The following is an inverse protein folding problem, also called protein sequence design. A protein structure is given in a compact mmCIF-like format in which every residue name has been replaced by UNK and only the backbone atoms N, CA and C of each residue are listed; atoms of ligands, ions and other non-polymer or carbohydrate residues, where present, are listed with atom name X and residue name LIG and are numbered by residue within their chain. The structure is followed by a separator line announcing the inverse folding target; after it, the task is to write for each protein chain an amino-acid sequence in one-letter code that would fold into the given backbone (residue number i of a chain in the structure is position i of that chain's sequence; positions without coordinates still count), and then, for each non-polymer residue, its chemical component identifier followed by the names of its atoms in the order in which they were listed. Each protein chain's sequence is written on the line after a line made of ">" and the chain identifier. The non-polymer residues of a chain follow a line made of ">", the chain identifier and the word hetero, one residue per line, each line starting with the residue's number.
data_IF_803447229219
#
_entry.id   IF_803447229219
#
_cell.length_a   1.000
_cell.length_b   1.000
_cell.length_c   1.000
_cell.angle_alpha   90.00
_cell.angle_beta   90.00
_cell.angle_gamma   90.00
#
_symmetry.space_group_name_H-M   'P 1'
#
loop_
_entity.id
_entity.type
_entity.pdbx_description
1 polymer ?
#
# COMPACT_ATOMS: atom_id res chain seq x y z
N UNK A 1 3.08 22.42 40.51
CA UNK A 1 3.68 24.11 41.76
C UNK A 1 5.22 23.83 41.21
N UNK A 2 5.88 24.05 40.24
CA UNK A 2 7.13 24.60 40.34
C UNK A 2 7.34 25.12 39.18
N UNK A 3 7.29 26.35 38.89
CA UNK A 3 7.81 27.51 38.15
C UNK A 3 9.07 27.23 37.78
N UNK A 4 9.12 27.36 36.57
CA UNK A 4 10.91 27.73 35.58
C UNK A 4 10.57 29.27 35.12
N UNK A 5 11.94 30.19 35.57
CA UNK A 5 11.68 31.19 35.05
C UNK A 5 12.08 31.58 33.80
N UNK A 6 12.04 32.28 32.84
CA UNK A 6 12.78 33.17 31.81
C UNK A 6 13.64 33.49 31.95
N UNK A 7 15.23 33.46 30.68
CA UNK A 7 16.05 34.63 30.65
C UNK A 7 16.01 34.50 29.22
N UNK A 8 15.86 36.07 29.16
CA UNK A 8 15.96 37.11 27.89
C UNK A 8 17.31 37.58 28.09
N UNK A 9 18.33 37.12 27.24
CA UNK A 9 19.60 38.02 26.96
C UNK A 9 19.37 38.53 25.77
N UNK A 10 19.50 40.00 26.06
CA UNK A 10 19.71 41.00 25.24
C UNK A 10 21.19 41.65 24.86
N UNK A 11 21.60 41.18 23.19
CA UNK A 11 22.52 41.32 22.80
C UNK A 11 22.54 42.78 22.08
N UNK A 12 23.19 43.69 22.59
CA UNK A 12 23.62 44.84 22.34
C UNK A 12 23.72 44.61 20.99
N UNK A 13 23.71 45.39 19.58
CA UNK A 13 24.72 45.23 18.61
C UNK A 13 25.05 47.32 18.23
N UNK A 14 26.51 46.93 17.62
CA UNK A 14 26.85 48.00 17.74
C UNK A 14 26.99 48.17 15.99
N UNK A 15 26.55 49.60 15.50
CA UNK A 15 27.78 50.37 14.28
C UNK A 15 26.98 49.87 12.84
N UNK A 16 26.14 50.11 12.48
CA UNK A 16 25.95 50.43 11.07
C UNK A 16 26.05 51.24 10.11
N UNK A 17 27.14 50.68 9.69
CA UNK A 17 27.93 51.50 8.54
C UNK A 17 26.95 51.51 6.98
N UNK A 18 26.58 52.40 6.74
CA UNK A 18 26.11 53.09 5.75
C UNK A 18 26.65 52.64 4.62
N UNK A 19 26.13 51.45 3.72
CA UNK A 19 27.03 51.32 2.72
C UNK A 19 26.23 51.62 1.40
N UNK A 20 27.12 52.74 0.57
CA UNK A 20 26.38 53.64 -0.54
C UNK A 20 25.94 52.31 -1.56
N UNK A 21 24.42 52.87 -2.17
CA UNK A 21 23.90 51.88 -2.85
C UNK A 21 25.03 52.08 -4.24
N UNK A 22 25.13 51.59 -4.83
CA UNK A 22 26.18 51.11 -5.95
C UNK A 22 24.53 50.57 -7.25
N UNK A 23 24.36 51.91 -8.11
CA UNK A 23 22.73 51.45 -8.92
C UNK A 23 23.26 50.35 -9.64
N UNK A 24 23.02 48.86 -9.66
CA UNK A 24 23.10 48.07 -10.38
C UNK A 24 22.20 48.37 -11.82
N UNK A 25 22.93 47.94 -13.23
CA UNK A 25 23.03 47.78 -13.78
C UNK A 25 21.30 46.87 -14.42
N UNK A 26 20.40 48.26 -15.50
CA UNK A 26 19.30 47.39 -15.80
C UNK A 26 19.21 45.60 -16.31
N UNK A 27 18.60 45.39 -15.00
CA UNK A 27 18.54 43.90 -15.56
C UNK A 27 17.20 43.98 -16.33
N UNK A 28 17.30 43.56 -18.20
CA UNK A 28 16.74 42.85 -18.91
C UNK A 28 15.28 42.22 -18.25
N UNK A 29 14.32 42.31 -18.55
CA UNK A 29 12.87 42.05 -17.81
C UNK A 29 13.16 40.69 -17.57
N UNK A 30 13.44 39.60 -17.19
CA UNK A 30 12.86 37.97 -16.89
C UNK A 30 11.92 38.04 -17.71
N UNK A 31 11.44 37.57 -18.86
CA UNK A 31 10.35 37.06 -18.87
C UNK A 31 8.82 36.34 -18.13
N UNK A 32 7.98 37.01 -17.74
CA UNK A 32 7.15 36.75 -16.73
C UNK A 32 6.54 34.91 -16.98
N UNK A 33 7.29 34.53 -15.87
CA UNK A 33 6.52 33.00 -15.81
C UNK A 33 5.30 32.60 -15.51
N UNK A 34 4.61 33.70 -14.74
CA UNK A 34 3.15 33.12 -15.02
C UNK A 34 2.64 33.56 -16.36
N UNK A 35 2.35 34.34 -17.16
CA UNK A 35 2.22 34.47 -18.64
C UNK A 35 2.23 32.99 -19.64
N UNK A 36 3.87 32.29 -19.13
CA UNK A 36 3.92 31.09 -19.98
C UNK A 36 3.11 30.03 -19.42
N UNK A 37 3.45 30.25 -17.61
CA UNK A 37 2.01 28.78 -17.51
C UNK A 37 0.65 29.07 -17.73
N UNK A 38 0.09 30.12 -17.87
CA UNK A 38 -1.22 30.57 -18.41
C UNK A 38 -0.84 29.33 -20.01
N UNK A 39 -0.44 29.62 -20.34
CA UNK A 39 -0.34 29.05 -22.50
C UNK A 39 -0.29 27.55 -21.56
N UNK A 40 0.09 27.13 -21.41
CA UNK A 40 0.45 25.88 -21.01
C UNK A 40 -0.74 24.97 -20.71
N UNK A 41 -0.79 23.34 -21.07
CA UNK A 41 -2.36 22.84 -20.79
C UNK A 41 -1.71 22.18 -19.05
N UNK A 42 -3.08 22.51 -17.87
CA UNK A 42 -2.66 22.69 -16.88
C UNK A 42 -2.88 21.22 -16.60
N UNK A 43 -1.83 20.37 -16.15
CA UNK A 43 -2.12 19.21 -15.82
C UNK A 43 -1.85 18.78 -13.89
N UNK A 44 -3.18 18.21 -13.34
CA UNK A 44 -2.98 17.36 -12.19
C UNK A 44 -2.74 15.21 -12.03
N UNK A 45 -2.23 15.32 -11.67
CA UNK A 45 -1.38 13.81 -11.32
C UNK A 45 -2.12 13.20 -9.82
N UNK A 46 -3.04 12.32 -9.96
CA UNK A 46 -3.61 11.82 -9.01
C UNK A 46 -3.45 10.20 -8.97
N UNK A 47 -2.13 9.96 -8.06
CA UNK A 47 -1.87 8.89 -8.04
C UNK A 47 -2.43 8.09 -6.94
N UNK A 48 -3.12 7.25 -6.85
CA UNK A 48 -3.94 6.18 -6.25
C UNK A 48 -3.32 4.90 -6.39
N UNK A 49 -1.94 4.14 -6.15
CA UNK A 49 -1.45 3.23 -5.98
C UNK A 49 0.40 3.89 -6.10
N UNK A 50 1.08 2.63 -5.40
CA UNK A 50 2.58 2.77 -5.38
C UNK A 50 3.43 2.87 -6.59
N UNK A 51 4.24 3.63 -6.92
CA UNK A 51 5.72 3.55 -8.09
C UNK A 51 5.32 4.93 -8.56
N UNK A 52 3.69 6.19 -7.99
CA UNK A 52 4.06 7.26 -8.30
C UNK A 52 4.96 8.32 -7.92
N UNK A 53 6.03 8.60 -8.78
CA UNK A 53 6.98 9.38 -8.34
C UNK A 53 6.75 11.22 -8.96
N UNK A 54 5.88 11.89 -8.18
CA UNK A 54 5.33 13.29 -9.08
C UNK A 54 6.41 14.30 -9.02
N UNK A 55 7.60 14.35 -8.49
CA UNK A 55 8.74 14.91 -9.16
C UNK A 55 9.19 14.68 -9.97
N UNK A 56 9.42 13.15 -10.38
CA UNK A 56 10.15 12.63 -11.52
C UNK A 56 8.86 13.12 -12.83
N UNK A 57 7.38 12.94 -12.63
CA UNK A 57 6.87 13.51 -13.56
C UNK A 57 6.89 14.46 -13.97
N UNK A 58 6.91 15.83 -12.78
CA UNK A 58 6.75 17.35 -13.44
C UNK A 58 8.55 17.72 -13.73
N UNK A 59 9.62 16.76 -13.82
CA UNK A 59 11.02 17.13 -14.50
C UNK A 59 10.50 16.42 -15.90
N UNK A 60 10.25 15.55 -16.00
CA UNK A 60 10.37 14.68 -17.03
C UNK A 60 9.38 14.93 -18.32
N UNK A 61 8.08 16.27 -17.58
CA UNK A 61 7.45 15.83 -18.72
C UNK A 61 6.67 17.76 -18.68
N UNK A 62 7.79 18.21 -18.90
CA UNK A 62 8.03 19.65 -18.73
C UNK A 62 6.84 20.63 -19.83
N UNK A 63 6.28 20.13 -20.88
CA UNK A 63 5.31 20.44 -22.08
C UNK A 63 4.16 21.13 -21.23
N UNK A 64 4.03 20.47 -20.11
CA UNK A 64 2.50 21.21 -19.29
C UNK A 64 2.45 21.71 -18.17
N UNK A 65 1.78 22.24 -17.88
CA UNK A 65 1.92 22.78 -16.37
C UNK A 65 1.36 22.25 -15.37
N UNK A 66 1.94 21.85 -14.38
CA UNK A 66 1.42 20.82 -13.25
C UNK A 66 0.54 21.71 -12.23
N UNK A 67 -0.56 21.32 -11.91
CA UNK A 67 -1.22 22.13 -10.84
C UNK A 67 -1.07 21.11 -9.58
N UNK A 68 -1.04 22.23 -8.67
CA UNK A 68 -1.38 21.13 -7.18
C UNK A 68 -3.01 20.65 -6.63
N UNK A 69 -3.89 21.58 -7.66
CA UNK A 69 -5.51 21.11 -6.94
C UNK A 69 -5.89 20.76 -8.32
N UNK A 70 -6.90 19.84 -8.56
CA UNK A 70 -7.50 18.95 -9.50
C UNK A 70 -8.26 20.26 -10.33
N UNK A 71 -9.34 20.73 -9.52
CA UNK A 71 -10.06 22.10 -9.75
C UNK A 71 -9.36 23.01 -10.33
N UNK A 72 -8.17 23.26 -10.37
CA UNK A 72 -7.21 24.60 -11.62
C UNK A 72 -6.65 23.60 -12.98
N UNK A 73 -7.20 22.53 -12.78
CA UNK A 73 -6.68 21.52 -13.84
C UNK A 73 -7.19 21.44 -15.25
N UNK A 74 -7.28 21.19 -16.62
CA UNK A 74 -7.69 21.11 -17.44
C UNK A 74 -7.97 19.87 -17.68
N UNK A 75 -6.85 18.91 -17.30
CA UNK A 75 -6.60 17.40 -17.21
C UNK A 75 -6.49 16.91 -15.98
N UNK A 76 -7.43 15.59 -15.59
CA UNK A 76 -7.22 15.23 -14.44
C UNK A 76 -6.50 13.56 -15.18
N UNK A 77 -5.15 13.64 -14.07
CA UNK A 77 -4.70 12.01 -14.82
C UNK A 77 -5.24 11.20 -13.59
N UNK A 78 -6.01 10.52 -13.23
CA UNK A 78 -6.20 9.52 -12.18
C UNK A 78 -5.25 8.42 -12.66
N UNK A 79 -4.08 7.51 -11.78
CA UNK A 79 -3.40 6.56 -11.65
C UNK A 79 -3.85 5.34 -10.76
N UNK A 80 -4.74 4.10 -11.09
CA UNK A 80 -4.76 3.23 -10.22
C UNK A 80 -3.78 2.01 -11.11
N UNK A 81 -3.68 1.37 -10.13
CA UNK A 81 -2.92 -0.44 -10.56
C UNK A 81 -3.74 -1.48 -9.48
N UNK A 82 -3.69 -2.82 -10.53
CA UNK A 82 -3.83 -3.47 -9.93
C UNK A 82 -2.43 -4.47 -9.80
N UNK A 83 -2.30 -5.76 -9.34
CA UNK A 83 -1.57 -7.02 -9.62
C UNK A 83 -1.76 -7.59 -10.07
N UNK A 84 -0.91 -8.34 -11.28
CA UNK A 84 -1.10 -8.95 -11.86
C UNK A 84 -0.42 -10.60 -11.96
N UNK A 85 -1.27 -11.63 -12.44
CA UNK A 85 -1.07 -12.94 -11.87
C UNK A 85 0.35 -13.48 -11.78
N UNK A 86 1.14 -12.29 -12.38
CA UNK A 86 2.40 -12.69 -12.51
C UNK A 86 3.39 -11.61 -11.51
N UNK A 87 2.37 -11.33 -10.52
CA UNK A 87 3.38 -10.29 -9.29
C UNK A 87 3.93 -9.00 -9.83
N UNK A 88 3.59 -9.13 -11.43
CA UNK A 88 3.85 -7.48 -12.32
C UNK A 88 2.82 -6.73 -11.38
N UNK A 89 2.65 -5.00 -12.03
CA UNK A 89 1.73 -4.26 -11.59
C UNK A 89 0.74 -3.64 -13.66
N UNK A 90 -0.38 -3.99 -13.42
CA UNK A 90 -1.45 -3.19 -14.70
C UNK A 90 -1.66 -2.24 -14.03
N UNK A 91 -1.09 -1.11 -14.51
CA UNK A 91 -1.18 0.44 -14.69
C UNK A 91 -2.96 0.66 -15.40
N UNK A 92 -3.91 1.46 -15.26
CA UNK A 92 -5.00 1.79 -15.55
C UNK A 92 -4.67 4.02 -15.50
N UNK A 93 -4.68 4.00 -16.42
CA UNK A 93 -4.59 5.31 -16.54
C UNK A 93 -5.81 6.38 -17.02
N UNK A 94 -6.86 6.81 -16.62
CA UNK A 94 -7.42 7.81 -16.95
C UNK A 94 -7.05 9.00 -17.23
N UNK A 95 -7.63 10.10 -18.27
CA UNK A 95 -7.26 11.48 -18.35
C UNK A 95 -8.77 11.80 -18.64
N UNK A 96 -9.26 12.57 -17.66
CA UNK A 96 -10.62 13.23 -17.02
C UNK A 96 -10.39 14.60 -17.57
N UNK A 97 -10.97 15.02 -18.53
CA UNK A 97 -11.23 16.72 -19.33
C UNK A 97 -11.94 17.09 -18.35
N UNK A 98 -11.17 18.49 -18.03
CA UNK A 98 -12.03 19.33 -17.21
C UNK A 98 -11.92 20.85 -18.03
N UNK A 99 -13.27 22.19 -17.27
CA UNK A 99 -12.82 23.35 -17.87
C UNK A 99 -12.63 23.09 -19.60
N UNK A 100 -12.19 23.85 -20.73
CA UNK A 100 -12.09 23.48 -21.96
C UNK A 100 -11.93 22.22 -22.83
N UNK A 101 -11.80 21.42 -21.81
CA UNK A 101 -12.01 19.63 -22.08
C UNK A 101 -13.11 19.07 -21.44
N UNK A 102 -13.65 19.81 -20.48
CA UNK A 102 -15.48 18.83 -20.21
C UNK A 102 -15.41 18.50 -21.09
N UNK A 103 -16.24 16.65 -20.94
CA UNK A 103 -16.55 16.10 -21.92
C UNK A 103 -15.80 14.78 -22.56
N UNK A 104 -14.39 15.07 -22.29
CA UNK A 104 -13.32 14.56 -23.23
C UNK A 104 -12.52 13.48 -21.83
N UNK A 105 -12.83 12.28 -22.32
CA UNK A 105 -11.89 11.05 -21.28
C UNK A 105 -11.45 10.45 -22.50
N UNK A 106 -10.21 10.02 -21.54
CA UNK A 106 -9.41 8.47 -22.71
C UNK A 106 -8.68 7.90 -21.13
N UNK A 107 -9.02 6.98 -21.29
CA UNK A 107 -8.14 5.49 -20.84
C UNK A 107 -6.79 4.57 -21.51
N UNK A 108 -6.08 4.92 -21.05
CA UNK A 108 -4.86 4.32 -21.29
C UNK A 108 -4.71 2.82 -20.07
N UNK A 109 -4.44 1.73 -20.66
CA UNK A 109 -3.28 0.51 -20.16
C UNK A 109 -1.88 0.58 -20.13
N UNK A 110 -0.83 -0.06 -18.96
CA UNK A 110 0.20 -0.40 -19.21
C UNK A 110 0.47 -1.04 -17.74
N UNK A 111 1.38 -2.07 -18.13
CA UNK A 111 1.63 -3.09 -17.49
C UNK A 111 3.37 -3.50 -17.31
N UNK A 112 3.46 -3.32 -16.16
CA UNK A 112 5.27 -3.62 -15.60
C UNK A 112 5.50 -5.28 -15.15
N UNK A 113 6.36 -5.64 -15.32
CA UNK A 113 6.70 -7.11 -14.70
C UNK A 113 7.09 -7.00 -12.92
N UNK A 114 6.78 -7.98 -12.67
CA UNK A 114 7.41 -7.85 -11.02
C UNK A 114 8.64 -8.00 -10.39
N UNK A 115 9.82 -7.77 -11.53
CA UNK A 115 10.75 -7.46 -11.54
C UNK A 115 11.05 -6.15 -11.67
N UNK A 116 9.93 -5.38 -12.20
CA UNK A 116 10.48 -3.86 -12.47
C UNK A 116 11.14 -2.60 -11.51
N UNK A 117 12.02 -2.35 -11.77
CA UNK A 117 12.35 -1.22 -11.11
C UNK A 117 11.25 -0.20 -10.08
N UNK A 118 11.63 0.71 -9.33
CA UNK A 118 11.07 1.75 -9.24
C UNK A 118 11.34 2.78 -10.23
N UNK A 119 12.39 2.86 -11.23
CA UNK A 119 12.90 3.46 -12.13
C UNK A 119 12.32 3.24 -13.53
N UNK A 120 11.98 1.75 -13.92
CA UNK A 120 11.06 1.17 -14.85
C UNK A 120 9.59 1.44 -14.34
N UNK A 121 9.04 1.28 -13.43
CA UNK A 121 7.69 1.75 -13.06
C UNK A 121 7.27 3.39 -13.29
N UNK A 122 8.16 4.23 -12.83
CA UNK A 122 7.79 5.75 -12.88
C UNK A 122 7.88 6.12 -14.78
N UNK A 123 8.98 5.28 -15.40
CA UNK A 123 9.06 5.99 -16.80
C UNK A 123 8.68 5.09 -17.73
N UNK A 124 7.85 4.22 -17.31
CA UNK A 124 6.51 3.23 -17.99
C UNK A 124 5.73 4.43 -17.91
N UNK A 125 4.94 4.27 -16.73
CA UNK A 125 3.65 5.58 -16.12
C UNK A 125 4.20 7.16 -17.33
N UNK A 126 5.27 7.57 -16.91
CA UNK A 126 5.51 8.99 -17.72
C UNK A 126 5.39 8.90 -19.12
N UNK A 127 5.75 7.35 -20.18
CA UNK A 127 5.90 7.65 -21.19
C UNK A 127 4.49 7.17 -21.48
N UNK A 128 3.39 6.68 -21.16
CA UNK A 128 2.08 6.86 -21.33
C UNK A 128 1.39 8.00 -21.25
N UNK A 129 1.69 8.79 -19.58
CA UNK A 129 1.23 10.19 -19.86
C UNK A 129 1.74 10.93 -20.58
N UNK A 130 2.57 10.68 -21.15
CA UNK A 130 3.28 11.36 -22.44
C UNK A 130 1.89 11.71 -23.74
N UNK A 131 2.30 10.24 -24.08
CA UNK A 131 1.27 10.05 -25.36
C UNK A 131 0.28 10.60 -25.43
N UNK A 132 -0.35 10.43 -24.45
CA UNK A 132 -1.76 11.44 -24.44
C UNK A 132 -2.32 12.73 -24.30
N UNK A 133 -1.10 13.07 -22.92
CA UNK A 133 -0.91 14.66 -22.85
C UNK A 133 -0.48 15.55 -24.23
N UNK A 134 0.45 15.05 -25.21
CA UNK A 134 0.63 15.66 -26.23
C UNK A 134 -0.66 15.73 -26.99
N UNK A 135 -2.00 15.27 -27.01
CA UNK A 135 -2.05 15.24 -28.05
C UNK A 135 -3.35 16.23 -27.35
N UNK A 136 -3.88 16.40 -26.41
CA UNK A 136 -4.31 17.70 -25.13
C UNK A 136 -3.69 18.63 -25.47
N UNK A 137 -2.29 18.72 -25.40
CA UNK A 137 -1.48 19.74 -25.55
C UNK A 137 -1.57 20.52 -27.03
N UNK A 138 -1.66 19.65 -27.88
CA UNK A 138 -1.69 19.76 -29.47
C UNK A 138 -3.13 20.94 -29.30
N UNK A 139 -4.28 20.85 -28.57
CA UNK A 139 -4.81 21.41 -28.70
C UNK A 139 -5.13 23.08 -27.87
N UNK A 140 -4.10 23.12 -27.51
CA UNK A 140 -3.95 24.34 -26.76
C UNK A 140 -2.97 25.65 -27.81
N UNK A 141 -2.64 26.75 -27.44
CA UNK A 141 -1.32 27.80 -27.92
C UNK A 141 0.13 26.83 -27.94
N UNK A 142 0.48 26.21 -26.94
CA UNK A 142 1.33 25.21 -27.03
C UNK A 142 1.67 24.30 -27.98
N UNK A 143 0.79 24.26 -28.90
CA UNK A 143 0.87 23.15 -30.07
C UNK A 143 1.78 23.75 -31.09
N UNK A 144 2.46 25.05 -30.81
CA UNK A 144 3.65 25.64 -32.14
C UNK A 144 4.64 25.23 -31.34
N UNK A 145 4.84 24.36 -30.60
CA UNK A 145 5.92 24.67 -29.59
C UNK A 145 6.35 22.52 -29.50
N UNK A 146 4.83 21.97 -29.64
CA UNK A 146 5.88 20.84 -29.55
C UNK A 146 6.23 20.05 -30.86
N UNK A 147 7.09 19.99 -30.78
CA UNK A 147 7.66 18.66 -31.97
C UNK A 147 7.54 17.00 -31.58
N UNK A 148 7.05 16.21 -32.62
CA UNK A 148 7.07 14.94 -32.03
C UNK A 148 8.07 14.06 -32.88
N UNK A 149 9.29 13.22 -32.55
CA UNK A 149 10.04 12.65 -32.56
C UNK A 149 9.64 11.32 -32.93
N UNK A 150 10.11 10.79 -34.01
CA UNK A 150 9.84 9.16 -33.55
C UNK A 150 11.36 8.58 -33.84
N UNK A 151 11.83 7.86 -32.66
CA UNK A 151 12.87 7.39 -32.80
C UNK A 151 12.57 5.80 -33.21
N UNK A 152 12.73 5.39 -34.19
CA UNK A 152 12.33 3.92 -34.94
C UNK A 152 13.92 3.05 -34.29
N UNK A 153 13.16 2.12 -33.10
CA UNK A 153 14.09 1.29 -32.53
C UNK A 153 14.92 0.34 -33.49
N UNK A 154 16.20 0.74 -33.19
CA UNK A 154 17.36 0.24 -34.55
C UNK A 154 16.93 -1.36 -34.39
N UNK A 155 16.49 -1.64 -36.14
CA UNK A 155 15.87 -2.94 -36.08
C UNK A 155 15.89 -3.89 -35.13
N UNK A 156 15.41 -3.87 -34.29
CA UNK A 156 15.02 -5.09 -33.14
C UNK A 156 13.89 -6.12 -34.41
N UNK A 157 14.61 -6.98 -34.90
CA UNK A 157 14.03 -8.05 -36.03
C UNK A 157 12.54 -8.12 -35.73
N UNK A 158 12.13 -7.53 -36.68
CA UNK A 158 10.66 -7.80 -36.47
C UNK A 158 9.97 -9.22 -35.83
N UNK A 159 9.95 -9.20 -34.59
CA UNK A 159 9.62 -10.64 -34.02
C UNK A 159 8.43 -10.72 -34.14
N UNK A 160 8.49 -11.56 -35.81
CA UNK A 160 6.93 -12.19 -36.21
C UNK A 160 5.96 -12.56 -35.18
N UNK A 161 4.89 -12.59 -35.32
CA UNK A 161 3.97 -13.35 -34.15
C UNK A 161 4.10 -14.45 -34.01
N UNK A 162 5.47 -14.89 -33.73
CA UNK A 162 5.41 -16.14 -32.89
C UNK A 162 5.10 -16.28 -31.65
N UNK A 163 4.06 -17.17 -32.00
CA UNK A 163 3.04 -17.53 -30.28
C UNK A 163 4.60 -17.95 -29.50
N UNK A 164 4.59 -16.88 -28.40
CA UNK A 164 5.51 -17.46 -27.23
C UNK A 164 4.90 -18.17 -26.43
N UNK A 165 6.02 -19.32 -26.67
CA UNK A 165 5.60 -20.36 -26.02
C UNK A 165 5.84 -20.02 -24.84
N UNK A 166 5.01 -20.36 -23.72
CA UNK A 166 5.44 -20.23 -22.52
C UNK A 166 5.59 -21.35 -21.58
N UNK A 167 6.83 -21.90 -21.13
CA UNK A 167 7.19 -23.37 -20.92
C UNK A 167 6.63 -23.16 -19.58
N UNK A 168 6.03 -22.25 -18.86
CA UNK A 168 5.74 -22.30 -17.18
C UNK A 168 4.14 -22.26 -17.16
N UNK A 169 3.38 -21.98 -18.13
CA UNK A 169 2.17 -22.34 -18.56
C UNK A 169 1.26 -21.43 -17.32
N UNK A 170 1.21 -20.07 -17.66
CA UNK A 170 1.33 -19.17 -16.73
C UNK A 170 1.51 -19.34 -15.16
N UNK A 171 2.42 -20.12 -14.98
CA UNK A 171 2.76 -20.52 -13.71
C UNK A 171 4.06 -19.08 -13.23
N UNK A 172 4.12 -18.98 -12.12
CA UNK A 172 5.15 -17.88 -11.31
C UNK A 172 5.56 -18.39 -9.82
N UNK A 173 6.47 -19.05 -10.13
CA UNK A 173 6.98 -18.98 -8.86
C UNK A 173 8.01 -17.66 -8.08
N UNK A 174 7.64 -17.95 -6.75
CA UNK A 174 8.48 -16.11 -6.07
C UNK A 174 9.11 -17.24 -4.51
N UNK A 175 10.48 -17.01 -4.33
CA UNK A 175 11.21 -17.31 -3.16
C UNK A 175 11.69 -16.13 -2.56
N UNK A 176 11.51 -15.77 -1.86
CA UNK A 176 12.34 -14.74 -0.69
C UNK A 176 12.47 -14.94 0.39
N UNK A 177 13.67 -14.23 1.26
CA UNK A 177 13.34 -13.95 2.52
C UNK A 177 14.28 -12.61 3.06
N UNK A 178 13.33 -12.28 4.47
CA UNK A 178 14.03 -10.97 4.87
C UNK A 178 14.37 -11.33 6.14
N UNK A 179 15.55 -10.18 6.76
CA UNK A 179 15.91 -10.34 7.95
C UNK A 179 15.57 -8.61 8.36
N UNK A 180 15.44 -8.79 9.38
CA UNK A 180 15.67 -7.70 10.41
C UNK A 180 16.24 -7.46 11.70
N UNK A 181 17.09 -7.02 12.33
CA UNK A 181 17.98 -6.75 13.32
C UNK A 181 17.83 -5.42 13.95
N UNK A 182 17.93 -5.44 14.88
CA UNK A 182 17.91 -4.40 15.98
C UNK A 182 18.75 -4.40 17.32
N UNK A 183 19.10 -3.47 18.18
CA UNK A 183 20.22 -3.42 19.13
C UNK A 183 20.36 -2.28 19.62
N UNK A 184 20.73 -2.35 21.14
CA UNK A 184 20.42 -1.65 21.86
C UNK A 184 21.85 -1.93 22.88
N UNK A 185 21.82 -1.18 24.02
CA UNK A 185 23.00 -1.63 25.07
C UNK A 185 22.44 -2.84 26.03
N UNK A 186 20.81 -2.49 26.09
CA UNK A 186 20.05 -3.96 26.92
C UNK A 186 19.38 -4.68 26.40
N UNK A 187 19.13 -4.48 24.98
CA UNK A 187 17.97 -5.13 23.86
C UNK A 187 18.65 -5.18 22.84
N UNK A 188 18.51 -6.66 22.35
CA UNK A 188 18.91 -7.20 20.73
C UNK A 188 17.66 -7.81 20.57
N UNK A 189 17.60 -7.73 19.12
CA UNK A 189 16.37 -8.30 18.38
C UNK A 189 16.74 -8.97 17.03
N UNK A 190 16.31 -10.09 16.39
CA UNK A 190 16.31 -10.85 15.64
C UNK A 190 15.01 -11.33 14.59
N UNK A 191 14.30 -10.57 13.80
CA UNK A 191 13.26 -11.34 12.96
C UNK A 191 13.96 -12.07 11.49
N UNK A 192 13.99 -13.47 11.40
CA UNK A 192 14.01 -13.54 10.17
C UNK A 192 12.76 -14.60 9.43
N UNK A 193 12.44 -13.95 8.05
CA UNK A 193 11.06 -14.38 7.40
C UNK A 193 11.48 -14.97 6.27
N UNK A 194 11.12 -16.22 5.63
CA UNK A 194 11.08 -17.05 4.41
C UNK A 194 9.52 -17.40 3.92
N UNK A 195 9.67 -16.50 2.48
CA UNK A 195 7.78 -16.91 1.62
C UNK A 195 8.65 -17.68 0.24
N UNK A 196 7.63 -18.48 -0.03
CA UNK A 196 7.66 -19.24 -0.80
C UNK A 196 6.63 -18.96 -1.36
N UNK A 197 6.35 -19.30 -2.95
CA UNK A 197 5.02 -19.08 -3.56
C UNK A 197 4.73 -19.40 -4.90
N UNK A 198 3.77 -19.99 -5.60
CA UNK A 198 3.58 -20.40 -6.61
C UNK A 198 2.19 -19.74 -7.23
N UNK A 199 2.23 -19.32 -8.26
CA UNK A 199 0.72 -18.68 -8.67
C UNK A 199 0.15 -18.64 -10.02
N UNK A 200 -0.64 -19.41 -10.31
CA UNK A 200 -1.19 -19.49 -11.90
C UNK A 200 -2.37 -18.85 -11.90
N UNK A 201 -2.67 -17.92 -12.40
CA UNK A 201 -4.14 -17.23 -12.88
C UNK A 201 -4.89 -16.51 -14.17
N UNK A 202 -5.34 -17.14 -14.81
CA UNK A 202 -5.79 -16.88 -16.35
C UNK A 202 -7.08 -16.50 -16.29
N UNK A 203 -8.16 -16.62 -16.87
CA UNK A 203 -9.45 -15.86 -16.91
C UNK A 203 -10.54 -16.42 -16.12
N UNK A 204 -10.41 -17.54 -16.13
CA UNK A 204 -11.32 -18.80 -15.46
C UNK A 204 -10.67 -19.34 -14.14
N UNK A 205 -9.21 -19.42 -14.01
CA UNK A 205 -8.39 -19.92 -12.74
C UNK A 205 -7.61 -19.20 -11.88
N UNK A 206 -7.59 -19.44 -10.80
CA UNK A 206 -6.79 -18.42 -10.06
C UNK A 206 -6.35 -19.54 -8.97
N UNK A 207 -5.42 -20.08 -9.14
CA UNK A 207 -4.71 -21.09 -8.32
C UNK A 207 -3.33 -20.70 -8.01
N UNK A 208 -3.39 -21.08 -6.20
CA UNK A 208 -2.01 -20.11 -5.55
C UNK A 208 -1.69 -21.18 -4.63
N UNK A 209 -0.56 -21.30 -3.83
CA UNK A 209 -0.36 -22.23 -2.88
C UNK A 209 1.30 -20.71 -2.30
N UNK A 210 0.98 -20.96 -0.99
CA UNK A 210 2.21 -20.19 0.04
C UNK A 210 2.47 -21.57 1.15
N UNK A 211 3.83 -20.70 1.42
CA UNK A 211 4.41 -21.23 2.38
C UNK A 211 5.26 -20.26 3.11
N UNK A 212 5.02 -20.02 4.30
CA UNK A 212 6.15 -19.03 5.56
C UNK A 212 6.36 -19.56 6.44
N UNK A 213 8.07 -19.61 6.91
CA UNK A 213 8.94 -19.38 8.02
C UNK A 213 9.02 -18.01 8.67
N UNK A 214 8.64 -17.96 10.15
CA UNK A 214 9.08 -16.80 10.60
C UNK A 214 9.90 -17.42 11.87
N UNK A 215 11.14 -16.73 11.86
CA UNK A 215 11.68 -17.05 13.53
C UNK A 215 11.78 -15.77 14.05
N UNK A 216 11.89 -14.85 15.39
CA UNK A 216 12.28 -14.16 16.16
C UNK A 216 12.89 -14.39 17.42
N UNK A 217 13.76 -13.95 17.41
CA UNK A 217 14.43 -13.88 19.25
C UNK A 217 14.70 -12.39 19.53
N UNK A 218 14.27 -12.29 20.67
CA UNK A 218 14.32 -11.13 21.47
C UNK A 218 15.09 -11.69 22.77
N UNK A 219 16.68 -10.79 23.43
CA UNK A 219 17.50 -10.70 24.08
C UNK A 219 17.39 -9.76 24.86
N UNK A 220 17.18 -10.11 26.69
CA UNK A 220 16.53 -8.62 27.41
C UNK A 220 18.05 -9.15 28.52
N UNK A 221 18.75 -7.97 28.60
CA UNK A 221 20.01 -7.67 29.58
C UNK A 221 19.15 -6.80 31.08
N UNK A 222 18.78 -7.71 32.17
CA UNK A 222 18.11 -6.42 33.28
C UNK A 222 19.20 -6.22 33.84
N UNK A 223 20.24 -6.83 33.82
CA UNK A 223 21.19 -6.24 34.63
C UNK A 223 22.66 -6.90 34.38
N UNK A 224 23.91 -6.09 34.65
CA UNK A 224 25.43 -6.71 34.39
C UNK A 224 25.71 -8.19 35.17
N UNK A 225 24.86 -8.65 36.14
CA UNK A 225 25.40 -9.64 36.44
C UNK A 225 24.58 -11.21 36.37
N UNK A 226 23.63 -10.82 35.77
CA UNK A 226 22.85 -11.68 35.01
C UNK A 226 22.47 -12.42 33.60
N UNK A 227 22.85 -13.60 32.75
CA UNK A 227 22.84 -13.77 31.52
C UNK A 227 21.64 -13.17 30.88
N UNK A 228 21.66 -12.67 29.63
CA UNK A 228 20.66 -12.19 28.89
C UNK A 228 19.13 -13.52 28.99
N UNK A 229 18.23 -12.50 29.19
CA UNK A 229 16.96 -13.88 29.07
C UNK A 229 16.22 -13.85 27.51
N UNK A 230 16.66 -14.65 27.02
CA UNK A 230 16.13 -15.17 25.62
C UNK A 230 14.85 -15.99 25.51
N UNK A 231 14.20 -15.20 24.69
CA UNK A 231 12.87 -15.54 23.93
C UNK A 231 12.65 -15.88 22.55
N UNK A 232 12.23 -16.99 21.87
CA UNK A 232 12.23 -17.08 20.64
C UNK A 232 11.01 -17.37 20.54
N UNK A 233 10.34 -17.21 19.00
CA UNK A 233 9.11 -17.37 18.72
C UNK A 233 9.38 -17.75 17.26
N UNK A 234 8.76 -19.18 16.93
CA UNK A 234 8.59 -19.40 15.94
C UNK A 234 7.17 -20.20 15.26
N UNK A 235 6.94 -19.52 13.85
CA UNK A 235 5.94 -19.83 13.21
C UNK A 235 5.99 -20.29 11.89
N UNK A 236 5.18 -21.17 11.25
CA UNK A 236 5.74 -21.71 9.80
C UNK A 236 3.74 -21.96 9.45
N UNK A 237 3.11 -21.27 7.98
CA UNK A 237 2.22 -22.30 7.30
C UNK A 237 1.97 -22.34 6.15
N UNK A 238 1.51 -22.76 5.78
CA UNK A 238 1.57 -23.19 4.35
C UNK A 238 -0.10 -23.24 3.85
N UNK A 239 -0.55 -22.48 2.82
CA UNK A 239 -1.73 -22.44 2.33
C UNK A 239 -1.84 -22.92 0.92
N UNK A 240 -3.21 -23.11 0.12
CA UNK A 240 -3.41 -22.80 -0.94
C UNK A 240 -5.02 -22.64 -1.22
N UNK A 241 -5.32 -21.85 -2.32
CA UNK A 241 -6.28 -21.24 -2.37
C UNK A 241 -6.71 -22.18 -4.39
N UNK A 242 -7.65 -22.37 -4.74
CA UNK A 242 -8.15 -23.00 -5.90
C UNK A 242 -9.17 -22.03 -6.03
N UNK A 243 -9.42 -20.92 -6.79
CA UNK A 243 -10.76 -19.95 -7.35
C UNK A 243 -11.19 -20.41 -8.45
N UNK A 244 -12.23 -20.70 -8.99
CA UNK A 244 -12.76 -20.79 -10.32
C UNK A 244 -13.94 -19.76 -10.54
N UNK A 245 -13.84 -18.73 -11.57
CA UNK A 245 -14.47 -17.71 -12.43
C UNK A 245 -15.47 -18.41 -13.16
N UNK A 246 -16.97 -18.52 -12.36
CA UNK A 246 -17.93 -18.80 -12.82
C UNK A 246 -18.97 -17.91 -13.61
N UNK A 247 -18.97 -16.15 -13.40
CA UNK A 247 -19.63 -15.61 -14.39
C UNK A 247 -19.13 -14.24 -13.98
N UNK A 248 -19.20 -13.49 -14.48
CA UNK A 248 -18.62 -11.39 -14.62
C UNK A 248 -18.82 -11.40 -13.13
N UNK A 249 -19.59 -12.00 -12.33
CA UNK A 249 -20.18 -11.54 -10.91
C UNK A 249 -19.86 -12.75 -9.83
N UNK A 250 -19.74 -13.95 -10.00
CA UNK A 250 -19.66 -15.50 -9.07
C UNK A 250 -17.92 -16.05 -9.13
N UNK A 251 -17.74 -16.28 -8.30
CA UNK A 251 -16.92 -16.99 -8.42
C UNK A 251 -17.04 -17.94 -7.11
N UNK A 252 -16.33 -19.20 -7.22
CA UNK A 252 -16.30 -20.13 -6.00
C UNK A 252 -14.95 -20.70 -5.92
N UNK A 253 -14.45 -20.87 -4.73
CA UNK A 253 -13.47 -21.99 -4.69
C UNK A 253 -12.86 -22.84 -3.20
N UNK A 254 -11.90 -23.27 -3.45
CA UNK A 254 -11.29 -24.27 -1.81
C UNK A 254 -10.33 -23.54 -1.62
N UNK A 255 -10.38 -23.39 -0.04
CA UNK A 255 -8.82 -23.32 0.37
C UNK A 255 -8.43 -24.43 1.39
N UNK A 256 -7.11 -24.62 1.25
CA UNK A 256 -6.38 -25.42 2.73
C UNK A 256 -5.43 -24.64 3.32
N UNK A 257 -5.40 -24.92 4.52
CA UNK A 257 -4.12 -24.42 5.37
C UNK A 257 -3.57 -25.16 6.39
N UNK A 258 -2.40 -25.30 5.99
CA UNK A 258 -1.66 -25.79 7.61
C UNK A 258 -0.83 -25.04 8.54
N UNK A 259 -0.25 -24.87 9.87
CA UNK A 259 0.13 -24.02 10.91
C UNK A 259 0.94 -24.50 11.28
N UNK A 260 2.02 -23.85 12.10
CA UNK A 260 2.13 -23.78 13.35
C UNK A 260 2.83 -22.60 14.48
N UNK A 261 2.39 -22.20 15.27
CA UNK A 261 2.43 -20.94 15.86
C UNK A 261 2.84 -20.92 17.60
N UNK A 262 3.90 -20.40 17.70
CA UNK A 262 3.89 -20.72 19.15
C UNK A 262 3.33 -19.93 20.09
N UNK A 263 3.25 -18.43 19.69
CA UNK A 263 2.25 -17.57 20.48
C UNK A 263 0.92 -17.90 20.42
N UNK A 264 0.31 -18.70 19.61
CA UNK A 264 -0.77 -18.79 19.82
C UNK A 264 -1.35 -20.34 20.32
N UNK A 265 0.00 -20.49 21.12
CA UNK A 265 -0.49 -22.36 21.61
C UNK A 265 -0.64 -23.30 20.52
N UNK A 266 -0.26 -23.07 19.04
CA UNK A 266 -0.95 -23.61 18.23
C UNK A 266 0.53 -24.94 17.86
N UNK A 267 0.35 -25.81 18.03
CA UNK A 267 1.58 -27.06 17.35
C UNK A 267 0.88 -27.18 16.07
N UNK A 268 -0.63 -27.41 15.79
CA UNK A 268 -0.88 -27.79 14.38
C UNK A 268 -2.17 -26.91 14.50
N UNK A 269 -2.18 -26.43 12.91
CA UNK A 269 -3.91 -26.09 12.81
C UNK A 269 -3.69 -26.77 11.28
N UNK A 270 -4.76 -27.03 11.15
CA UNK A 270 -5.46 -27.63 9.56
C UNK A 270 -6.68 -27.20 9.00
N UNK A 271 -6.62 -26.87 7.96
CA UNK A 271 -8.06 -26.36 8.19
C UNK A 271 -8.06 -26.26 6.50
N UNK A 272 -9.42 -26.48 5.97
CA UNK A 272 -10.04 -26.53 4.30
C UNK A 272 -11.36 -25.89 4.29
N UNK A 273 -11.65 -25.43 3.95
CA UNK A 273 -13.12 -24.08 3.38
C UNK A 273 -13.58 -24.19 2.00
N UNK A 274 -14.57 -24.57 2.13
CA UNK A 274 -14.86 -24.09 0.56
C UNK A 274 -15.92 -22.97 0.44
N UNK A 275 -15.45 -21.75 -0.56
CA UNK A 275 -16.37 -20.53 -0.24
C UNK A 275 -16.78 -20.10 -1.83
N UNK A 276 -17.93 -19.51 -1.91
CA UNK A 276 -18.58 -18.85 -2.92
C UNK A 276 -18.43 -17.11 -2.87
N UNK A 277 -18.48 -16.32 -3.89
CA UNK A 277 -17.94 -14.70 -3.85
C UNK A 277 -18.81 -14.39 -5.14
N UNK A 278 -19.30 -13.51 -4.56
CA UNK A 278 -20.14 -12.46 -5.05
C UNK A 278 -19.27 -10.96 -5.23
N UNK A 279 -19.18 -10.54 -6.71
CA UNK A 279 -18.79 -9.26 -6.90
C UNK A 279 -20.11 -8.69 -7.37
N UNK A 280 -20.54 -7.08 -6.98
CA UNK A 280 -21.19 -6.47 -7.04
C UNK A 280 -21.18 -5.87 -8.68
N UNK A 281 -20.17 -5.53 -9.20
CA UNK A 281 -19.33 -5.25 -9.95
C UNK A 281 -18.65 -6.01 -10.98
N UNK A 282 -18.46 -5.55 -11.88
CA UNK A 282 -18.05 -6.59 -13.34
C UNK A 282 -16.08 -7.21 -12.85
N UNK A 283 -15.95 -7.97 -12.94
CA UNK A 283 -14.01 -8.06 -12.67
C UNK A 283 -13.32 -7.56 -13.66
N UNK A 284 -14.07 -6.65 -14.88
CA UNK A 284 -13.36 -5.80 -15.06
C UNK A 284 -13.51 -3.90 -15.15
N UNK A 285 -13.95 -4.04 -13.82
CA UNK A 285 -14.01 -2.58 -12.62
C UNK A 285 -13.14 -2.56 -12.01
N UNK A 286 -12.61 -3.92 -11.78
CA UNK A 286 -11.88 -3.69 -10.48
C UNK A 286 -10.75 -3.09 -9.86
N UNK A 287 -10.20 -2.39 -11.14
CA UNK A 287 -9.25 -1.01 -10.78
C UNK A 287 -9.67 -0.19 -10.12
N UNK A 288 -11.09 0.47 -10.02
CA UNK A 288 -11.69 1.43 -9.57
C UNK A 288 -12.58 0.85 -8.66
N UNK A 289 -13.17 0.33 -9.01
CA UNK A 289 -14.67 -0.21 -8.22
C UNK A 289 -14.61 -1.64 -8.13
N UNK A 290 -14.49 -2.44 -6.54
CA UNK A 290 -14.83 -3.78 -6.54
C UNK A 290 -15.74 -3.56 -5.08
N UNK A 291 -16.80 -4.63 -4.83
CA UNK A 291 -17.77 -4.79 -3.31
C UNK A 291 -18.10 -6.16 -3.63
N UNK A 292 -17.19 -7.12 -2.97
CA UNK A 292 -17.59 -8.26 -2.96
C UNK A 292 -18.20 -8.94 -1.39
N UNK A 293 -18.84 -9.77 -1.64
CA UNK A 293 -19.51 -10.48 0.03
C UNK A 293 -19.07 -11.69 -0.50
N UNK A 294 -18.09 -12.53 0.42
CA UNK A 294 -17.87 -13.92 0.35
C UNK A 294 -18.12 -14.57 1.45
N UNK A 295 -18.63 -15.69 1.19
CA UNK A 295 -18.69 -17.12 2.56
C UNK A 295 -18.22 -18.07 2.57
N UNK A 296 -17.41 -18.32 3.07
CA UNK A 296 -16.48 -19.83 3.31
C UNK A 296 -17.03 -20.70 4.43
N UNK A 297 -16.74 -22.13 4.56
CA UNK A 297 -17.51 -22.52 5.66
C UNK A 297 -16.22 -24.06 5.39
N UNK A 298 -15.92 -24.38 6.27
CA UNK A 298 -15.30 -25.71 6.35
C UNK A 298 -14.67 -26.01 7.77
N UNK A 299 -13.82 -27.67 8.27
CA UNK A 299 -13.35 -27.65 9.23
C UNK A 299 -12.26 -26.93 9.54
N UNK A 300 -11.31 -26.46 10.64
CA UNK A 300 -10.32 -26.78 11.04
C UNK A 300 -10.14 -27.37 12.59
N UNK A 301 -9.16 -27.78 12.51
CA UNK A 301 -8.56 -28.81 13.35
C UNK A 301 -6.95 -28.33 13.83
N UNK A 302 -7.24 -28.14 15.06
CA UNK A 302 -6.12 -27.82 15.74
C UNK A 302 -5.41 -28.33 17.18
N UNK A 303 -4.18 -29.01 17.15
CA UNK A 303 -3.51 -29.69 18.14
C UNK A 303 -2.55 -28.33 18.90
N UNK A 304 -2.65 -28.62 20.02
CA UNK A 304 -2.14 -27.37 21.30
C UNK A 304 -0.54 -27.64 21.52
N UNK A 305 -0.01 -27.12 21.61
CA UNK A 305 1.48 -26.91 22.68
C UNK A 305 1.16 -27.27 24.29
N UNK A 306 0.58 -26.69 24.87
CA UNK A 306 -0.19 -26.59 26.04
C UNK A 306 -1.38 -27.16 26.44
N UNK A 307 -2.32 -27.50 27.07
CA UNK A 307 -3.59 -27.48 27.40
C UNK A 307 -4.22 -26.05 27.22
N UNK A 308 -5.73 -26.46 26.77
CA UNK A 308 -6.07 -24.92 26.82
C UNK A 308 -7.19 -24.47 27.93
N UNK A 309 -7.03 -23.24 28.27
CA UNK A 309 -7.83 -22.71 29.76
C UNK A 309 -9.37 -23.38 29.01
N UNK A 310 -9.44 -24.08 28.72
CA UNK A 310 -11.09 -24.98 28.36
C UNK A 310 -10.89 -26.70 28.04
N UNK A 311 -9.56 -26.91 28.64
CA UNK A 311 -8.80 -28.62 28.91
C UNK A 311 -8.57 -29.17 27.62
N UNK A 312 -8.40 -28.13 26.83
CA UNK A 312 -8.38 -29.25 25.41
C UNK A 312 -6.65 -29.51 25.08
N UNK A 313 -6.59 -30.25 24.70
CA UNK A 313 -5.25 -30.32 23.60
C UNK A 313 -5.18 -30.35 22.33
N UNK A 314 -6.26 -30.97 22.26
CA UNK A 314 -6.46 -30.94 20.42
C UNK A 314 -8.23 -30.89 19.96
N UNK A 315 -8.68 -30.04 18.72
CA UNK A 315 -10.21 -30.48 18.65
C UNK A 315 -10.34 -30.05 17.34
N UNK A 316 -11.41 -30.71 16.21
CA UNK A 316 -11.55 -30.10 15.12
C UNK A 316 -12.74 -29.89 15.24
N UNK A 317 -13.06 -28.64 14.76
CA UNK A 317 -14.23 -27.60 14.79
C UNK A 317 -14.97 -27.11 13.24
N UNK A 318 -15.62 -27.06 13.05
CA UNK A 318 -16.50 -26.52 12.21
C UNK A 318 -16.70 -25.02 12.14
N UNK A 319 -15.94 -24.48 11.13
CA UNK A 319 -16.33 -22.77 11.48
C UNK A 319 -16.57 -22.06 9.84
N UNK A 320 -17.27 -21.21 9.81
CA UNK A 320 -17.88 -20.34 9.16
C UNK A 320 -17.16 -18.83 8.92
N UNK A 321 -17.43 -18.18 7.79
CA UNK A 321 -16.83 -16.96 8.05
C UNK A 321 -17.81 -16.27 6.80
N UNK A 322 -17.92 -14.78 7.13
CA UNK A 322 -18.56 -14.17 5.64
C UNK A 322 -18.10 -12.46 5.96
N UNK A 323 -17.65 -12.12 4.74
CA UNK A 323 -16.45 -11.10 4.81
C UNK A 323 -17.50 -10.66 3.64
N UNK A 324 -17.46 -8.57 4.05
CA UNK A 324 -18.05 -7.60 2.94
C UNK A 324 -16.51 -6.92 2.72
N UNK A 325 -15.87 -6.68 1.73
CA UNK A 325 -15.01 -5.70 1.17
C UNK A 325 -15.32 -4.87 -0.02
N UNK A 326 -15.19 -3.59 0.49
CA UNK A 326 -15.70 -2.32 -0.77
C UNK A 326 -14.14 -2.11 -0.84
N UNK A 327 -13.48 -1.49 -2.42
CA UNK A 327 -12.42 -0.59 -2.80
C UNK A 327 -13.18 -0.10 -4.00
N UNK A 328 -12.98 1.48 -3.55
CA UNK A 328 -13.48 1.98 -4.64
C UNK A 328 -12.63 3.49 -4.38
N UNK A 329 -11.86 3.61 -6.04
CA UNK A 329 -11.12 4.66 -6.52
C UNK A 329 -11.57 5.46 -7.27
N UNK A 330 -11.73 7.02 -6.67
CA UNK A 330 -12.31 7.71 -7.90
C UNK A 330 -11.42 9.34 -7.26
N UNK A 331 -11.92 10.10 -7.99
CA UNK A 331 -11.22 11.66 -8.52
C UNK A 331 -11.49 12.17 -7.44
N UNK A 332 -12.72 11.80 -6.65
CA UNK A 332 -12.98 12.81 -4.76
C UNK A 332 -11.76 12.22 -3.77
N UNK A 333 -11.48 10.67 -3.95
CA UNK A 333 -10.60 10.13 -3.41
C UNK A 333 -10.88 8.28 -3.04
N UNK A 334 -10.27 7.99 -2.41
CA UNK A 334 -10.16 6.10 -1.96
C UNK A 334 -11.18 5.95 -0.96
N UNK A 335 -11.58 4.70 -0.94
CA UNK A 335 -12.07 3.68 -0.12
C UNK A 335 -11.85 2.91 0.24
N UNK A 336 -11.19 2.05 0.95
CA UNK A 336 -11.13 0.96 1.25
C UNK A 336 -11.80 -0.02 2.61
N UNK A 337 -12.83 -0.45 2.46
CA UNK A 337 -13.32 -0.94 4.06
C UNK A 337 -13.71 -2.69 3.22
N UNK A 338 -13.31 -3.10 4.72
CA UNK A 338 -13.84 -4.68 5.31
C UNK A 338 -14.17 -5.04 6.29
N UNK A 339 -15.50 -6.01 6.65
CA UNK A 339 -15.79 -6.51 7.25
C UNK A 339 -15.98 -8.12 7.42
N UNK A 340 -15.51 -8.82 8.02
CA UNK A 340 -16.13 -9.96 8.57
C UNK A 340 -16.20 -10.39 9.91
N UNK A 341 -17.19 -11.69 9.46
CA UNK A 341 -17.67 -12.29 10.89
C UNK A 341 -17.15 -13.55 10.86
N UNK A 342 -16.75 -14.53 11.67
CA UNK A 342 -16.04 -15.85 12.09
C UNK A 342 -16.83 -16.35 13.16
N UNK A 343 -17.43 -17.57 12.75
CA UNK A 343 -17.57 -18.07 13.95
C UNK A 343 -17.61 -19.90 13.60
N UNK A 344 -17.34 -20.49 15.44
CA UNK A 344 -17.67 -22.08 15.00
C UNK A 344 -18.83 -21.91 15.26
N UNK A 345 -19.48 -23.06 14.92
CA UNK A 345 -20.56 -23.93 14.38
C UNK A 345 -20.89 -24.67 15.72
N UNK A 346 -20.27 -24.93 16.27
CA UNK A 346 -20.49 -25.89 17.47
C UNK A 346 -20.85 -24.84 19.03
N UNK A 347 -20.63 -23.75 18.80
CA UNK A 347 -20.90 -22.62 20.14
C UNK A 347 -20.52 -21.12 18.81
N UNK A 348 -21.97 -20.72 18.61
CA UNK A 348 -21.84 -19.23 18.21
C UNK A 348 -21.68 -18.42 18.87
N UNK A 349 -21.20 -18.33 20.39
CA UNK A 349 -20.59 -17.73 21.21
C UNK A 349 -19.22 -17.20 20.72
N UNK A 350 -18.65 -18.49 20.24
CA UNK A 350 -17.09 -18.53 19.74
C UNK A 350 -17.14 -17.67 18.23
N UNK A 351 -17.48 -16.39 18.10
CA UNK A 351 -17.33 -15.37 17.28
C UNK A 351 -16.08 -14.20 17.37
N UNK A 352 -15.33 -13.88 15.99
CA UNK A 352 -14.80 -13.11 15.82
C UNK A 352 -15.45 -12.20 14.62
N UNK A 353 -15.54 -10.87 15.32
CA UNK A 353 -16.17 -9.58 14.03
C UNK A 353 -15.30 -8.89 13.71
N UNK A 354 -14.77 -8.21 12.74
CA UNK A 354 -13.91 -7.58 12.78
C UNK A 354 -14.34 -6.42 11.40
N UNK A 355 -13.87 -5.45 11.72
CA UNK A 355 -14.11 -3.99 10.45
C UNK A 355 -12.66 -3.25 10.86
N UNK A 356 -12.35 -3.26 9.25
CA UNK A 356 -11.19 -2.62 8.97
C UNK A 356 -11.04 -1.38 7.58
N UNK A 357 -10.14 -0.79 7.68
CA UNK A 357 -10.29 0.03 6.16
C UNK A 357 -10.03 1.49 6.64
N UNK A 358 -9.79 2.01 5.37
CA UNK A 358 -9.28 3.82 5.19
C UNK A 358 -9.90 4.19 4.40
N UNK A 359 -10.26 5.63 4.50
CA UNK A 359 -10.96 6.55 3.35
C UNK A 359 -10.05 7.75 3.41
N UNK A 360 -9.91 7.85 2.45
CA UNK A 360 -9.12 9.39 1.75
C UNK A 360 -9.98 10.37 0.87
N UNK A 361 -10.57 11.40 1.54
CA UNK A 361 -11.40 12.44 0.70
C UNK A 361 -10.90 13.29 0.56
N UNK A 362 -10.97 14.05 -0.50
CA UNK A 362 -10.94 15.67 -1.21
C UNK A 362 -12.16 16.25 -0.71
N UNK A 363 -12.37 17.32 0.41
CA UNK A 363 -13.33 17.29 0.88
C UNK A 363 -13.37 19.05 -0.39
N UNK A 364 -12.65 19.97 0.01
CA UNK A 364 -12.23 20.79 -1.25
C UNK A 364 -11.51 21.29 -1.60
N UNK A 365 -10.72 22.54 -2.39
CA UNK A 365 -9.46 22.68 -3.05
C UNK A 365 -8.79 22.63 -1.71
N UNK A 366 -7.83 22.52 -2.19
CA UNK A 366 -6.24 21.96 -1.07
C UNK A 366 -7.15 21.37 0.60
N UNK A 367 -7.96 21.00 0.90
CA UNK A 367 -8.57 20.38 1.83
C UNK A 367 -8.56 18.75 1.72
N UNK A 368 -8.00 17.92 2.60
CA UNK A 368 -8.39 16.50 2.61
C UNK A 368 -8.32 16.21 3.56
N UNK A 369 -9.42 15.02 3.74
CA UNK A 369 -9.30 13.85 5.44
C UNK A 369 -8.79 12.35 5.15
N UNK A 370 -8.23 11.94 5.56
CA UNK A 370 -7.60 10.71 5.77
C UNK A 370 -8.20 9.86 6.79
N UNK A 371 -8.93 9.07 7.11
CA UNK A 371 -9.66 8.35 8.29
C UNK A 371 -9.05 6.72 7.82
N UNK A 372 -8.69 6.54 8.65
CA UNK A 372 -8.65 4.56 8.65
C UNK A 372 -8.17 3.80 10.30
N UNK A 373 -8.38 2.88 10.35
CA UNK A 373 -7.82 2.19 11.51
C UNK A 373 -8.93 0.69 11.21
N UNK A 374 -8.74 0.23 12.76
CA UNK A 374 -9.77 -1.26 12.52
C UNK A 374 -10.22 -1.57 14.05
N UNK A 375 -11.24 -2.54 14.04
CA UNK A 375 -11.74 -2.53 15.30
C UNK A 375 -12.35 -4.18 14.82
N UNK A 376 -11.82 -4.87 16.27
CA UNK A 376 -12.32 -6.64 16.32
C UNK A 376 -13.21 -6.85 17.83
N UNK A 377 -13.86 -7.38 17.66
CA UNK A 377 -14.75 -8.19 19.07
C UNK A 377 -14.12 -9.72 18.85
N UNK A 378 -13.23 -9.91 19.87
CA UNK A 378 -12.86 -11.34 19.68
C UNK A 378 -13.64 -12.43 20.66
N UNK A 379 -13.71 -13.33 20.63
CA UNK A 379 -14.86 -14.42 21.25
C UNK A 379 -14.12 -15.44 21.34
N UNK A 380 -13.34 -15.33 20.48
CA UNK A 380 -13.05 -16.84 19.42
C UNK A 380 -11.50 -17.71 19.90
N UNK A 381 -11.18 -17.13 21.36
CA UNK A 381 -9.78 -17.61 21.64
C UNK A 381 -9.66 -18.86 22.48
N UNK A 382 -10.04 -20.11 21.71
CA UNK A 382 -10.11 -21.24 21.89
C UNK A 382 -8.50 -21.86 22.39
N UNK A 383 -7.53 -21.51 22.30
CA UNK A 383 -6.28 -21.50 22.09
C UNK A 383 -5.47 -21.54 23.07
N UNK A 384 -6.03 -20.39 24.10
CA UNK A 384 -5.16 -19.83 25.01
C UNK A 384 -4.45 -21.00 26.27
N UNK A 385 -3.47 -20.79 26.12
CA UNK A 385 -2.82 -21.83 27.37
C UNK A 385 -3.55 -21.71 28.61
N UNK A 386 -3.09 -22.73 29.69
CA UNK A 386 -4.09 -22.63 31.01
C UNK A 386 -3.09 -22.55 32.09
N UNK A 387 -1.62 -22.39 31.54
CA UNK A 387 -1.12 -21.78 32.49
C UNK A 387 -0.80 -20.39 33.24
N UNK A 388 -0.22 -20.21 34.36
CA UNK A 388 -0.19 -19.04 35.13
C UNK A 388 1.03 -18.07 33.96
N UNK A 389 0.63 -16.90 33.70
CA UNK A 389 1.28 -15.68 33.30
C UNK A 389 2.35 -15.42 34.22
N UNK A 390 3.77 -15.66 34.03
CA UNK A 390 4.65 -14.72 34.64
C UNK A 390 4.47 -13.05 34.34
N UNK A 391 4.95 -12.40 34.89
CA UNK A 391 4.93 -10.91 35.07
C UNK A 391 6.15 -11.26 33.20
N UNK A 392 7.50 -11.25 33.33
CA UNK A 392 8.12 -11.75 32.10
C UNK A 392 7.04 -12.11 30.79
N UNK A 393 6.29 -13.22 30.97
CA UNK A 393 5.45 -13.44 29.53
C UNK A 393 4.23 -12.55 29.02
N UNK A 394 3.90 -11.44 30.33
CA UNK A 394 3.31 -10.40 29.99
C UNK A 394 3.98 -8.82 29.32
N UNK A 395 4.78 -8.92 30.34
CA UNK A 395 5.79 -7.83 29.25
C UNK A 395 6.50 -7.56 28.26
N UNK A 396 7.07 -9.19 27.63
CA UNK A 396 7.77 -9.50 26.91
C UNK A 396 7.25 -9.82 25.63
N UNK A 397 5.36 -10.15 25.47
CA UNK A 397 4.38 -10.35 25.00
C UNK A 397 4.94 -11.76 24.31
N UNK A 398 5.11 -12.94 25.65
CA UNK A 398 5.92 -13.90 24.62
C UNK A 398 4.48 -15.13 24.57
N UNK A 399 3.10 -14.56 24.98
CA UNK A 399 2.18 -15.50 24.86
C UNK A 399 0.80 -13.98 24.25
N UNK A 400 -0.13 -14.82 23.54
CA UNK A 400 -1.34 -14.30 23.17
C UNK A 400 -2.04 -14.20 24.94
N UNK A 401 -2.50 -13.23 25.12
CA UNK A 401 -3.62 -12.66 25.80
C UNK A 401 -4.79 -12.67 25.73
N UNK A 402 -5.58 -12.90 27.03
CA UNK A 402 -7.40 -13.16 26.11
C UNK A 402 -7.36 -11.23 26.20
N UNK A 403 -8.06 -11.29 24.94
CA UNK A 403 -8.45 -10.16 24.74
C UNK A 403 -10.21 -10.19 24.14
N UNK A 404 -11.19 -9.23 24.46
CA UNK A 404 -12.47 -9.32 23.79
C UNK A 404 -12.82 -8.57 22.92
N UNK A 405 -11.98 -7.10 23.25
CA UNK A 405 -11.94 -6.11 21.51
C UNK A 405 -10.48 -5.95 21.93
N UNK A 406 -9.90 -5.37 20.03
CA UNK A 406 -9.02 -4.51 19.72
C UNK A 406 -9.61 -3.61 19.41
N UNK A 407 -8.84 -2.12 19.12
CA UNK A 407 -9.46 -1.70 18.21
C UNK A 407 -7.72 -0.41 17.81
N UNK A 408 -7.74 0.64 16.86
CA UNK A 408 -6.99 0.63 16.33
C UNK A 408 -7.57 1.75 15.34
N UNK A 409 -7.37 3.26 15.38
CA UNK A 409 -7.67 4.40 14.61
C UNK A 409 -6.94 5.43 14.66
N UNK A 410 -6.62 5.85 13.03
CA UNK A 410 -6.43 7.51 12.69
C UNK A 410 -6.70 8.20 12.11
N UNK A 411 -6.46 9.15 12.00
CA UNK A 411 -7.37 10.94 11.70
C UNK A 411 -6.35 11.70 11.08
N UNK A 412 -6.36 11.96 9.67
CA UNK A 412 -5.65 13.06 9.22
C UNK A 412 -6.41 13.95 8.54
N UNK A 413 -6.10 15.60 8.61
CA UNK A 413 -6.21 16.71 8.67
C UNK A 413 -5.47 17.51 7.37
N UNK A 414 -5.23 17.34 6.44
CA UNK A 414 -4.36 17.85 5.36
C UNK A 414 -4.84 19.46 5.01
N UNK A 415 -4.62 20.78 5.38
CA UNK A 415 -5.01 22.33 4.08
C UNK A 415 -3.76 22.47 3.70
N UNK A 416 -3.86 22.46 2.49
CA UNK A 416 -2.47 23.10 1.32
C UNK A 416 -3.12 24.44 0.68
N UNK A 417 -2.48 25.30 1.27
CA UNK A 417 -2.82 26.34 0.15
C UNK A 417 -1.60 27.40 -0.59
N UNK A 418 -2.16 28.23 -1.10
CA UNK A 418 -0.57 29.09 -1.37
C UNK A 418 -0.68 28.83 -3.24
N UNK A 419 0.23 29.12 -3.64
CA UNK A 419 0.63 29.18 -5.00
C UNK A 419 0.21 27.52 -5.72
N UNK A 420 -0.87 27.53 -6.70
CA UNK A 420 -1.25 26.55 -7.89
C UNK A 420 -0.08 26.11 -8.70
N UNK A 421 0.75 27.42 -8.93
CA UNK A 421 1.99 26.97 -10.30
C UNK A 421 3.37 26.42 -9.51
N UNK A 422 4.01 26.77 -8.52
CA UNK A 422 4.85 26.15 -7.83
C UNK A 422 4.65 24.35 -7.82
N UNK A 423 5.20 24.07 -9.08
CA UNK A 423 6.01 22.63 -9.20
C UNK A 423 7.47 22.67 -9.68
N UNK A 424 8.36 24.03 -8.90
CA UNK A 424 9.56 23.76 -9.24
C UNK A 424 10.25 22.23 -8.08
N UNK A 425 10.72 21.38 -8.85
CA UNK A 425 11.58 20.19 -7.97
C UNK A 425 12.89 20.81 -7.52
N UNK A 426 12.85 21.45 -6.61
CA UNK A 426 14.95 21.61 -6.12
C UNK A 426 15.19 21.00 -4.96
N UNK A 427 15.64 19.17 -4.96
CA UNK A 427 16.29 18.60 -4.04
C UNK A 427 17.51 18.91 -3.02
N UNK A 428 18.13 20.41 -3.33
CA UNK A 428 19.29 20.43 -2.40
C UNK A 428 18.86 20.69 -1.02
N UNK A 429 20.13 20.23 -0.15
CA UNK A 429 19.83 19.83 1.24
C UNK A 429 18.71 19.05 1.79
N UNK A 430 17.87 19.00 1.13
CA UNK A 430 16.69 17.73 1.42
C UNK A 430 17.68 16.56 2.14
N UNK A 431 18.14 16.07 1.94
CA UNK A 431 19.16 14.69 2.41
C UNK A 431 19.78 15.31 4.06
N UNK A 432 20.36 16.55 4.08
CA UNK A 432 21.07 17.06 5.25
C UNK A 432 19.74 17.54 6.01
N UNK A 433 19.21 17.89 6.05
CA UNK A 433 17.77 18.04 6.43
C UNK A 433 17.02 16.94 7.45
N UNK A 434 17.17 15.59 6.74
CA UNK A 434 16.60 14.52 7.85
C UNK A 434 15.21 13.83 6.41
N UNK A 435 14.84 15.06 5.14
CA UNK A 435 14.55 14.56 3.78
C UNK A 435 15.13 13.83 3.22
N UNK A 436 14.05 12.39 3.60
CA UNK A 436 14.72 11.19 2.79
C UNK A 436 14.80 9.79 3.64
N UNK A 437 15.05 9.87 4.43
CA UNK A 437 15.11 8.11 4.62
C UNK A 437 13.58 8.25 5.71
N UNK A 438 12.17 7.68 5.21
CA UNK A 438 11.02 7.68 5.54
C UNK A 438 11.27 5.62 5.64
N UNK A 439 12.20 5.54 6.55
CA UNK A 439 11.50 4.05 6.86
C UNK A 439 10.01 3.55 6.70
N UNK A 440 9.35 3.64 6.04
CA UNK A 440 8.27 2.64 6.53
C UNK A 440 7.99 1.72 7.19
N UNK A 441 8.18 1.58 8.76
CA UNK A 441 7.68 0.31 9.34
C UNK A 441 6.24 0.06 9.23
N UNK A 442 6.23 -0.94 7.87
CA UNK A 442 4.76 -1.57 8.57
C UNK A 442 4.86 -2.34 9.79
N UNK A 443 4.15 -1.99 10.89
CA UNK A 443 3.75 -2.93 11.80
C UNK A 443 2.77 -4.39 11.39
#
# INVERSE_FOLDING_TARGET
>A
MITLLGAVLALAAPGLRQLAAQSAPNATPKPDSTKRSAERLRTYMDCQTMGCDRDFFVTEIAFVSWTRDRADADIHVLVTALETGGGGLHYTLQFIGQRRFAGHADTLVTSVSSDATSDDRRRTIARTVKQVLVRYAAATPAAAYIGVTFDEPGAVASAGTSTVIDPWNLWVYRVSTNGFFNGESQSSGSNLSGNLSATRTTADWKISFGANANYRQSNYTFNDTTPPSVFIQRSSSANMNIVKSLTDHWSAGVSANIGHAEFNNQELTAGGRASIEYNFYKWKEATQHQFVAVYAIGPTHNRYIEQTIFLKTSETLPQHQFIIANTTKERWGSVDLSASVSQYLHDLSKTNASLGGSVDVRITKGLSVNIGGSASSVHDQIFLARGNLGVEDILTKQRQLATSFSYFTFVGLSYTFGSIYNTIVNPRLDKANGGGMSFMFSM
#
